data_IF_960418495169
#
_entry.id   IF_960418495169
#
_cell.length_a   1.000
_cell.length_b   1.000
_cell.length_c   1.000
_cell.angle_alpha   90.00
_cell.angle_beta   90.00
_cell.angle_gamma   90.00
#
_symmetry.space_group_name_H-M   'P 1'
#
loop_
_entity.id
_entity.type
_entity.pdbx_description
1 polymer ?
#
# COMPACT_ATOMS: atom_id res chain seq x y z
N UNK A 1 -6.49 -5.22 -46.94
CA UNK A 1 -7.01 -5.46 -45.58
C UNK A 1 -6.10 -5.10 -44.91
N UNK A 2 -4.73 -5.98 -44.29
CA UNK A 2 -3.72 -5.74 -43.87
C UNK A 2 -2.39 -4.48 -43.52
N UNK A 3 -2.92 -3.67 -44.87
CA UNK A 3 -1.44 -2.55 -44.59
C UNK A 3 -2.60 -1.24 -44.14
N UNK A 4 -3.71 -1.16 -43.82
CA UNK A 4 -4.87 -0.04 -43.22
C UNK A 4 -4.96 -0.67 -41.67
N UNK A 5 -4.48 -1.78 -41.13
CA UNK A 5 -4.28 -2.33 -39.77
C UNK A 5 -3.57 -1.84 -39.25
N UNK A 6 -1.71 -1.95 -40.02
CA UNK A 6 -0.97 -1.10 -39.61
C UNK A 6 -0.44 0.22 -39.50
N UNK A 7 -1.00 0.73 -40.30
CA UNK A 7 -1.36 2.46 -40.31
C UNK A 7 -2.70 2.79 -39.19
N UNK A 8 -3.15 1.86 -39.02
CA UNK A 8 -4.40 2.60 -37.40
C UNK A 8 -3.46 2.17 -36.33
N UNK A 9 -2.65 1.26 -36.25
CA UNK A 9 -1.85 0.89 -34.50
C UNK A 9 -0.45 1.72 -34.81
N UNK A 10 -0.07 2.35 -35.94
CA UNK A 10 0.56 3.25 -35.96
C UNK A 10 0.42 4.28 -35.75
N UNK A 11 -0.72 5.20 -36.12
CA UNK A 11 -1.66 6.48 -35.66
C UNK A 11 -2.35 6.23 -34.50
N UNK A 12 -2.53 5.09 -34.02
CA UNK A 12 -3.27 5.26 -32.35
C UNK A 12 -2.07 5.39 -31.34
N UNK A 13 -1.03 4.92 -31.60
CA UNK A 13 0.10 4.68 -30.43
C UNK A 13 1.11 5.95 -31.07
N UNK A 14 0.90 7.02 -31.86
CA UNK A 14 1.16 8.38 -32.24
C UNK A 14 0.54 9.32 -31.32
N UNK A 15 -0.75 9.09 -31.15
CA UNK A 15 -2.18 10.23 -30.35
C UNK A 15 -1.83 9.65 -29.34
N UNK A 16 -1.57 8.13 -28.46
CA UNK A 16 -1.21 7.72 -27.22
C UNK A 16 -0.37 8.76 -26.68
N UNK A 17 0.79 8.78 -27.80
CA UNK A 17 2.26 9.27 -26.90
C UNK A 17 1.77 11.41 -27.35
N UNK A 18 1.29 11.79 -28.07
CA UNK A 18 0.73 12.82 -28.12
C UNK A 18 0.26 13.39 -26.67
N UNK A 19 -0.80 12.31 -26.56
CA UNK A 19 -1.52 12.92 -25.39
C UNK A 19 -1.25 12.73 -23.85
N UNK A 20 -0.18 11.71 -23.57
CA UNK A 20 0.58 11.62 -22.64
C UNK A 20 1.58 12.67 -22.08
N UNK A 21 1.97 13.40 -23.57
CA UNK A 21 3.03 14.38 -23.73
C UNK A 21 2.73 16.05 -23.76
N UNK A 22 1.35 15.77 -23.72
CA UNK A 22 0.45 16.93 -23.83
C UNK A 22 0.37 17.55 -22.50
N UNK A 23 0.28 16.22 -21.17
CA UNK A 23 -0.13 16.42 -19.66
C UNK A 23 1.40 17.08 -19.15
N UNK A 24 2.47 16.94 -19.47
CA UNK A 24 3.54 17.09 -19.21
C UNK A 24 4.44 18.03 -19.45
N UNK A 25 3.60 18.99 -20.21
CA UNK A 25 4.23 20.62 -20.71
C UNK A 25 3.22 21.57 -20.13
N UNK A 26 3.39 22.01 -18.75
CA UNK A 26 3.40 22.85 -18.03
C UNK A 26 4.12 23.67 -17.38
N UNK A 27 4.80 24.37 -18.21
CA UNK A 27 5.93 25.08 -17.50
C UNK A 27 5.71 25.92 -16.37
N UNK A 28 6.38 25.51 -15.04
CA UNK A 28 6.31 26.36 -14.21
C UNK A 28 6.52 27.85 -14.05
N UNK A 29 5.86 28.46 -13.99
CA UNK A 29 5.77 30.26 -14.02
C UNK A 29 6.88 30.69 -12.83
N UNK A 30 7.92 31.41 -12.76
CA UNK A 30 8.97 31.35 -11.59
C UNK A 30 8.04 32.29 -10.61
N UNK A 31 8.03 31.92 -9.36
CA UNK A 31 7.51 32.93 -7.81
C UNK A 31 8.24 34.14 -7.75
N UNK A 32 8.06 35.20 -7.64
CA UNK A 32 9.39 36.07 -7.25
C UNK A 32 9.27 35.93 -6.16
N UNK A 33 10.97 35.65 -5.37
CA UNK A 33 11.37 36.03 -4.57
C UNK A 33 11.76 37.30 -3.96
N UNK A 34 10.44 37.60 -2.79
CA UNK A 34 10.91 38.39 -2.02
C UNK A 34 11.98 38.30 -0.81
N UNK A 35 13.14 39.14 -1.09
CA UNK A 35 14.53 38.94 -0.25
C UNK A 35 13.95 39.46 0.86
N UNK A 36 14.29 39.58 1.98
CA UNK A 36 14.91 39.76 3.24
C UNK A 36 16.18 39.90 3.93
N UNK A 37 16.80 40.61 3.35
CA UNK A 37 18.39 41.16 3.72
C UNK A 37 17.99 40.94 5.16
N UNK A 38 19.54 40.70 6.32
CA UNK A 38 19.72 40.86 7.25
C UNK A 38 21.01 39.83 7.66
N UNK A 39 22.12 40.58 8.74
CA UNK A 39 23.57 40.23 8.34
C UNK A 39 23.57 39.65 9.45
N UNK A 40 25.27 39.34 8.94
CA UNK A 40 26.05 38.33 9.50
C UNK A 40 26.99 39.10 10.93
N UNK A 41 26.47 37.98 12.51
CA UNK A 41 27.48 38.42 13.15
C UNK A 41 27.34 39.00 14.61
N UNK A 42 26.79 38.56 15.68
CA UNK A 42 27.44 39.18 17.09
C UNK A 42 27.67 38.04 18.26
N UNK A 43 28.63 38.24 19.05
CA UNK A 43 28.88 37.15 19.84
C UNK A 43 27.64 36.80 20.75
N UNK A 44 27.61 35.73 21.66
CA UNK A 44 27.50 35.45 22.99
C UNK A 44 27.68 36.12 23.88
N UNK A 45 27.16 36.68 25.22
CA UNK A 45 27.92 36.37 26.50
C UNK A 45 27.27 35.38 27.11
N UNK A 46 28.88 34.82 28.17
CA UNK A 46 28.61 34.22 29.01
C UNK A 46 28.23 34.49 30.60
N UNK A 47 27.34 33.03 30.84
CA UNK A 47 27.42 33.17 32.02
C UNK A 47 26.29 33.15 32.65
N UNK A 48 25.32 32.07 32.37
CA UNK A 48 24.09 31.12 33.70
C UNK A 48 23.97 29.71 34.06
N UNK A 49 25.21 28.96 34.35
CA UNK A 49 25.38 27.76 34.72
C UNK A 49 24.61 28.24 36.14
N UNK A 50 24.05 26.84 36.64
CA UNK A 50 23.14 26.51 37.65
C UNK A 50 21.66 27.21 38.01
N UNK A 51 21.11 26.93 37.85
CA UNK A 51 19.93 26.49 38.99
C UNK A 51 18.91 25.21 38.71
N UNK A 52 18.92 23.94 39.37
CA UNK A 52 17.94 23.02 40.14
C UNK A 52 16.91 22.49 38.95
N UNK A 53 16.53 21.12 38.59
CA UNK A 53 15.23 20.58 38.26
C UNK A 53 14.79 20.42 39.50
N UNK A 54 13.01 20.62 39.33
CA UNK A 54 12.55 19.86 38.87
C UNK A 54 10.99 20.20 37.85
N UNK A 55 10.74 18.73 38.09
CA UNK A 55 9.86 18.72 37.14
C UNK A 55 8.65 19.42 37.21
N UNK A 56 7.52 19.98 36.62
CA UNK A 56 6.43 20.14 36.80
C UNK A 56 5.64 19.81 35.00
N UNK A 57 4.69 18.69 35.51
CA UNK A 57 3.58 18.33 34.82
C UNK A 57 3.20 19.26 33.71
N UNK A 58 3.62 19.50 32.41
CA UNK A 58 2.69 20.47 31.59
C UNK A 58 2.03 19.63 30.72
N UNK A 59 1.01 18.90 31.08
CA UNK A 59 -0.36 18.25 29.70
C UNK A 59 -0.03 19.49 28.47
N UNK A 60 0.76 18.95 27.56
CA UNK A 60 0.36 19.26 26.21
C UNK A 60 -0.26 18.35 25.87
N UNK A 61 -1.91 18.54 25.74
CA UNK A 61 -2.95 17.96 24.70
C UNK A 61 -2.51 18.27 23.00
N UNK A 62 -1.84 16.81 23.21
CA UNK A 62 -1.18 16.57 21.78
C UNK A 62 -2.74 16.31 21.15
N UNK A 63 -3.02 17.24 20.04
CA UNK A 63 -4.31 17.10 19.34
C UNK A 63 -3.80 16.11 18.48
N UNK A 64 -4.26 14.83 18.32
CA UNK A 64 -4.10 13.65 17.30
C UNK A 64 -4.70 14.24 15.83
N UNK A 65 -3.49 13.74 15.11
CA UNK A 65 -3.21 14.02 13.96
C UNK A 65 -4.92 13.37 13.07
N UNK A 66 -5.52 13.63 12.95
CA UNK A 66 -7.07 13.64 12.53
C UNK A 66 -7.07 12.46 11.45
N UNK A 67 -7.85 11.19 11.63
CA UNK A 67 -8.14 10.73 10.34
C UNK A 67 -8.09 10.96 9.22
N UNK A 68 -7.32 10.57 8.15
CA UNK A 68 -7.80 11.28 6.36
C UNK A 68 -9.03 11.31 6.22
N UNK A 69 -10.21 11.91 6.25
CA UNK A 69 -11.46 12.50 5.44
C UNK A 69 -10.94 12.34 4.04
N UNK A 70 -12.43 11.07 3.78
CA UNK A 70 -12.54 10.64 2.53
C UNK A 70 -13.08 11.95 1.96
N UNK A 71 -11.97 12.25 0.60
CA UNK A 71 -12.28 13.09 -0.27
C UNK A 71 -13.97 13.54 -0.38
N UNK A 72 -14.21 14.95 -0.45
CA UNK A 72 -15.67 15.02 -0.26
C UNK A 72 -16.43 14.94 -1.61
N UNK A 73 -16.56 14.01 -1.49
CA UNK A 73 -18.57 14.17 -2.71
C UNK A 73 -19.52 12.58 -2.35
N UNK A 74 -20.47 12.88 -2.01
CA UNK A 74 -21.70 12.56 -2.22
C UNK A 74 -21.96 11.32 -0.76
N UNK A 75 -22.80 12.43 -0.08
CA UNK A 75 -23.91 11.54 1.16
C UNK A 75 -24.64 10.35 0.77
N UNK A 76 -23.50 9.26 1.46
CA UNK A 76 -23.71 8.05 1.56
C UNK A 76 -23.16 7.55 2.68
N UNK A 77 -23.50 8.21 3.91
CA UNK A 77 -23.40 8.36 5.20
C UNK A 77 -23.60 6.86 6.20
N UNK A 78 -25.12 6.07 5.62
CA UNK A 78 -25.83 5.42 6.63
C UNK A 78 -25.33 3.85 6.42
N UNK A 79 -25.31 3.67 5.53
CA UNK A 79 -25.24 1.88 5.15
C UNK A 79 -23.93 1.49 5.76
N UNK A 80 -22.71 2.20 5.02
CA UNK A 80 -21.16 2.29 5.26
C UNK A 80 -21.12 2.19 6.75
N UNK A 81 -21.67 2.93 7.88
CA UNK A 81 -21.17 2.70 9.08
C UNK A 81 -21.86 1.65 10.17
N UNK A 82 -23.20 0.80 9.03
CA UNK A 82 -23.88 0.13 10.32
C UNK A 82 -22.76 -0.87 10.24
N UNK A 83 -22.24 -1.17 8.64
CA UNK A 83 -21.64 -2.17 8.03
C UNK A 83 -20.08 -2.26 8.61
N UNK A 84 -19.16 -1.24 8.81
CA UNK A 84 -18.27 -1.11 9.88
C UNK A 84 -18.35 -1.53 11.38
N UNK A 85 -19.30 -0.91 11.77
CA UNK A 85 -19.95 -1.53 13.77
C UNK A 85 -19.79 -2.89 13.27
N UNK A 86 -20.40 -3.80 12.60
CA UNK A 86 -20.92 -4.81 12.78
C UNK A 86 -20.00 -6.02 12.29
N UNK A 87 -18.96 -5.64 11.45
CA UNK A 87 -18.12 -6.18 10.43
C UNK A 87 -16.89 -6.26 11.28
N UNK A 88 -16.13 -7.76 11.61
CA UNK A 88 -14.89 -7.57 11.75
C UNK A 88 -14.32 -8.05 10.82
N UNK A 89 -12.74 -8.09 10.71
CA UNK A 89 -11.57 -8.88 9.59
C UNK A 89 -11.92 -9.89 9.12
N UNK A 90 -12.24 -10.92 10.25
CA UNK A 90 -11.81 -12.15 9.73
C UNK A 90 -13.48 -12.35 8.59
N UNK A 91 -14.46 -11.48 9.20
CA UNK A 91 -15.92 -11.80 8.38
C UNK A 91 -15.59 -10.94 6.86
N UNK A 92 -14.67 -9.80 7.23
CA UNK A 92 -13.92 -9.66 5.53
C UNK A 92 -13.32 -10.60 4.85
N UNK A 93 -12.24 -11.72 5.16
CA UNK A 93 -11.64 -12.69 4.81
C UNK A 93 -12.26 -13.52 4.54
N UNK A 94 -13.47 -13.94 5.40
CA UNK A 94 -14.59 -14.89 5.39
C UNK A 94 -15.55 -14.33 3.81
N UNK A 95 -15.77 -13.25 3.43
CA UNK A 95 -16.75 -12.94 2.58
C UNK A 95 -16.07 -12.04 1.55
N UNK A 96 -14.79 -12.35 1.42
CA UNK A 96 -13.79 -12.30 0.67
C UNK A 96 -14.02 -12.55 -1.10
N UNK A 97 -14.68 -13.54 -1.61
CA UNK A 97 -15.16 -14.34 -2.57
C UNK A 97 -16.40 -13.89 -2.97
N UNK A 98 -17.88 -13.08 -2.16
CA UNK A 98 -18.77 -12.51 -2.08
C UNK A 98 -19.19 -11.58 -2.64
N UNK A 99 -18.13 -10.30 -2.25
CA UNK A 99 -17.48 -9.02 -2.28
C UNK A 99 -17.12 -9.09 -3.68
N UNK A 100 -15.62 -9.87 -3.85
CA UNK A 100 -14.99 -9.43 -5.36
C UNK A 100 -14.45 -10.30 -6.17
N UNK A 101 -14.31 -11.13 -4.95
CA UNK A 101 -14.14 -12.62 -6.31
C UNK A 101 -14.95 -13.20 -6.90
N UNK A 102 -15.85 -12.57 -7.72
CA UNK A 102 -17.25 -12.59 -8.53
C UNK A 102 -16.96 -11.80 -9.89
N UNK A 103 -16.21 -11.51 -10.41
CA UNK A 103 -16.02 -10.51 -11.70
C UNK A 103 -16.23 -11.54 -12.42
N UNK A 104 -16.59 -13.30 -12.94
CA UNK A 104 -16.84 -14.08 -13.73
C UNK A 104 -17.71 -14.24 -13.28
N UNK A 105 -18.40 -14.81 -12.29
CA UNK A 105 -20.38 -15.35 -12.29
C UNK A 105 -21.21 -14.87 -12.08
N UNK A 106 -21.30 -13.74 -11.58
CA UNK A 106 -22.61 -12.53 -11.36
C UNK A 106 -22.32 -11.81 -12.38
N UNK A 107 -22.68 -11.66 -13.70
CA UNK A 107 -22.37 -10.21 -14.34
C UNK A 107 -22.80 -9.01 -14.03
N UNK A 108 -23.78 -8.56 -13.68
CA UNK A 108 -24.69 -8.05 -12.58
C UNK A 108 -23.79 -7.15 -11.53
N UNK A 109 -23.33 -8.02 -10.58
CA UNK A 109 -21.96 -7.53 -9.81
C UNK A 109 -21.01 -7.16 -10.30
N UNK A 110 -20.28 -7.65 -11.43
CA UNK A 110 -19.21 -7.78 -12.39
C UNK A 110 -19.35 -6.18 -12.61
N UNK A 111 -20.26 -6.35 -13.79
CA UNK A 111 -20.53 -4.85 -14.04
C UNK A 111 -20.50 -3.52 -12.79
N UNK A 112 -21.42 -3.90 -12.10
CA UNK A 112 -21.39 -3.01 -10.97
C UNK A 112 -20.03 -2.75 -10.25
N UNK A 113 -19.34 -3.52 -10.07
CA UNK A 113 -17.68 -3.42 -9.42
C UNK A 113 -16.97 -2.61 -10.51
N UNK A 114 -16.74 -3.03 -11.63
CA UNK A 114 -15.93 -2.17 -12.95
C UNK A 114 -16.73 -0.98 -12.63
N UNK A 115 -17.74 -0.56 -12.77
CA UNK A 115 -18.59 1.37 -12.67
C UNK A 115 -18.55 1.84 -11.50
N UNK A 116 -18.63 1.20 -10.33
CA UNK A 116 -18.70 1.71 -8.74
C UNK A 116 -17.38 2.15 -8.19
N UNK A 117 -16.34 0.67 -8.26
CA UNK A 117 -15.12 0.95 -7.64
C UNK A 117 -13.96 0.74 -8.46
N UNK A 118 -13.81 -0.16 -9.68
CA UNK A 118 -13.44 0.09 -10.27
C UNK A 118 -12.22 -1.16 -10.18
N UNK A 119 -11.48 -1.47 -11.76
CA UNK A 119 -10.38 -2.93 -10.64
C UNK A 119 -9.05 -1.95 -9.81
N UNK A 120 -9.25 -1.04 -10.12
CA UNK A 120 -7.71 -0.42 -8.83
C UNK A 120 -8.62 -0.28 -7.53
N UNK A 121 -9.99 0.18 -6.96
CA UNK A 121 -10.34 -0.17 -5.37
C UNK A 121 -10.29 -1.31 -4.74
N UNK A 122 -10.59 -2.51 -5.94
CA UNK A 122 -10.29 -4.16 -5.65
C UNK A 122 -8.91 -4.33 -5.52
N UNK A 123 -7.62 -4.04 -6.04
CA UNK A 123 -6.30 -3.99 -5.81
C UNK A 123 -6.23 -3.88 -4.29
N UNK A 124 -6.17 -1.93 -4.36
CA UNK A 124 -5.94 -1.53 -3.06
C UNK A 124 -6.85 -2.21 -2.28
N UNK A 125 -7.65 -2.59 -1.54
CA UNK A 125 -8.59 -3.57 -0.77
C UNK A 125 -7.51 -4.75 -0.58
N UNK A 126 -7.13 -5.45 -1.44
CA UNK A 126 -6.64 -6.76 -1.50
C UNK A 126 -5.15 -6.50 -0.78
N UNK A 127 -4.31 -4.98 -1.32
CA UNK A 127 -3.20 -4.78 -1.06
C UNK A 127 -3.27 -4.71 1.01
N UNK A 128 -4.03 -3.97 1.09
CA UNK A 128 -4.50 -3.77 2.42
C UNK A 128 -4.80 -4.89 3.52
N UNK A 129 -5.79 -5.69 2.82
CA UNK A 129 -5.57 -7.52 3.32
C UNK A 129 -4.46 -7.89 3.70
N UNK A 130 -3.69 -7.51 2.27
CA UNK A 130 -2.18 -8.72 2.55
C UNK A 130 -1.42 -7.90 3.29
N UNK A 131 -1.38 -6.80 3.42
CA UNK A 131 -0.41 -5.79 4.40
C UNK A 131 -1.01 -6.27 6.07
N UNK A 132 -2.48 -6.18 6.44
CA UNK A 132 -2.84 -6.48 7.29
C UNK A 132 -1.80 -7.89 7.65
N UNK A 133 -2.14 -9.23 6.98
CA UNK A 133 -2.20 -10.50 7.20
C UNK A 133 -0.38 -10.54 7.15
N UNK A 134 0.36 -9.94 6.42
CA UNK A 134 1.69 -9.68 7.29
C UNK A 134 1.73 -9.01 8.20
N UNK A 135 0.87 -8.01 8.72
CA UNK A 135 1.57 -7.73 10.11
C UNK A 135 1.04 -9.07 11.05
N UNK A 136 -0.01 -9.72 11.30
CA UNK A 136 -0.21 -10.74 11.89
C UNK A 136 0.72 -11.64 11.76
N UNK A 137 1.75 -11.84 10.49
CA UNK A 137 2.53 -12.51 10.75
C UNK A 137 4.01 -12.28 11.60
N UNK A 138 3.90 -11.19 11.60
CA UNK A 138 5.51 -10.35 11.87
C UNK A 138 5.10 -10.67 13.60
N UNK A 139 3.86 -10.12 14.08
CA UNK A 139 3.32 -10.36 16.14
C UNK A 139 3.37 -11.71 16.15
N UNK A 140 3.11 -12.77 15.21
CA UNK A 140 3.22 -13.97 16.04
C UNK A 140 4.59 -14.87 15.12
N UNK A 141 5.82 -13.80 14.55
CA UNK A 141 6.91 -14.66 14.73
C UNK A 141 6.53 -15.96 13.71
N UNK A 142 5.56 -15.92 12.40
CA UNK A 142 5.56 -16.80 11.69
C UNK A 142 4.55 -16.47 10.45
N UNK A 143 5.13 -16.94 9.03
CA UNK A 143 4.87 -16.49 7.98
C UNK A 143 3.10 -17.02 7.54
N UNK A 144 2.24 -16.46 7.83
CA UNK A 144 0.95 -16.71 7.48
C UNK A 144 0.43 -16.40 6.55
N UNK A 145 1.16 -15.81 5.22
CA UNK A 145 0.44 -14.89 3.51
C UNK A 145 0.06 -16.49 3.23
N UNK A 146 0.28 -17.79 3.71
CA UNK A 146 -0.28 -18.90 2.70
C UNK A 146 -1.37 -19.31 3.25
N UNK A 147 -1.88 -18.91 4.45
CA UNK A 147 -2.95 -18.71 4.98
C UNK A 147 -4.37 -17.67 4.84
N UNK A 148 -4.26 -17.23 3.42
CA UNK A 148 -5.01 -16.61 2.49
C UNK A 148 -6.05 -16.88 2.31
N UNK A 149 -7.37 -16.39 2.25
CA UNK A 149 -8.25 -16.61 1.68
C UNK A 149 -8.00 -16.80 0.15
N UNK A 150 -8.56 -18.40 -0.40
CA UNK A 150 -8.54 -17.96 -1.84
C UNK A 150 -9.89 -18.28 -2.52
N UNK A 151 -9.42 -17.77 -4.11
CA UNK A 151 -10.86 -18.09 -4.74
C UNK A 151 -10.26 -18.95 -6.10
N UNK A 152 -11.28 -19.81 -5.66
CA UNK A 152 -10.77 -20.70 -6.94
C UNK A 152 -10.18 -21.67 -6.97
N UNK A 153 -9.39 -21.86 -5.81
CA UNK A 153 -8.52 -22.63 -5.27
C UNK A 153 -7.04 -21.82 -5.26
N UNK A 154 -7.06 -21.02 -6.03
CA UNK A 154 -6.06 -19.63 -5.73
C UNK A 154 -6.23 -18.61 -4.86
N UNK A 155 -5.04 -18.20 -4.43
CA UNK A 155 -5.15 -16.79 -3.48
C UNK A 155 -5.04 -15.64 -4.60
N UNK A 156 -6.43 -14.93 -4.26
CA UNK A 156 -5.81 -13.52 -5.11
C UNK A 156 -4.21 -12.97 -5.14
N UNK A 157 -3.62 -12.40 -6.43
CA UNK A 157 -2.31 -12.45 -6.53
C UNK A 157 -2.07 -11.09 -5.69
N UNK A 158 -2.56 -10.18 -5.98
CA UNK A 158 -2.16 -8.75 -5.25
C UNK A 158 -2.10 -9.08 -3.69
N UNK A 159 -3.26 -9.56 -3.38
CA UNK A 159 -3.41 -9.99 -1.76
C UNK A 159 -1.70 -11.12 -1.37
N UNK A 160 -1.63 -11.80 -2.16
CA UNK A 160 -0.49 -12.64 -1.24
C UNK A 160 0.79 -11.98 -1.55
N UNK A 161 0.91 -11.20 -3.14
CA UNK A 161 2.03 -10.50 -3.44
C UNK A 161 2.66 -9.35 -2.42
N UNK A 162 1.27 -8.55 -1.70
CA UNK A 162 1.38 -7.79 -0.97
C UNK A 162 1.32 -8.45 0.40
N UNK A 163 1.37 -9.02 0.62
CA UNK A 163 1.22 -9.75 2.08
C UNK A 163 2.90 -10.44 2.24
N UNK A 164 3.36 -11.33 1.01
CA UNK A 164 4.73 -12.08 0.96
C UNK A 164 5.82 -10.82 0.96
N UNK A 165 5.58 -9.75 0.09
CA UNK A 165 6.84 -8.74 -0.02
C UNK A 165 7.20 -8.09 0.95
N UNK A 166 5.70 -7.41 1.45
CA UNK A 166 5.58 -6.64 3.23
C UNK A 166 6.37 -7.26 4.27
N UNK A 167 6.10 -8.78 4.35
CA UNK A 167 6.12 -9.67 5.41
C UNK A 167 8.11 -9.90 5.14
N UNK A 168 8.30 -10.22 4.06
CA UNK A 168 9.95 -10.05 3.93
C UNK A 168 10.26 -8.95 4.37
N UNK A 169 10.46 -7.70 3.92
CA UNK A 169 10.57 -6.56 3.61
C UNK A 169 11.42 -5.97 5.01
N UNK A 170 9.74 -5.78 5.89
CA UNK A 170 9.79 -5.69 7.58
C UNK A 170 10.81 -7.01 8.41
N UNK A 171 10.60 -7.93 8.06
CA UNK A 171 11.25 -9.00 8.71
C UNK A 171 12.46 -9.10 8.32
N UNK A 172 12.75 -8.77 7.21
CA UNK A 172 14.65 -8.33 6.80
C UNK A 172 14.94 -7.13 7.78
N UNK A 173 14.27 -6.24 8.00
CA UNK A 173 15.33 -5.40 8.74
C UNK A 173 14.72 -5.71 10.14
N UNK A 174 14.01 -6.04 10.42
CA UNK A 174 14.19 -6.65 11.78
C UNK A 174 15.06 -7.49 12.28
N UNK A 175 15.46 -8.57 11.50
CA UNK A 175 16.83 -9.39 11.36
C UNK A 175 17.89 -8.82 11.43
N UNK A 176 17.88 -7.55 10.68
CA UNK A 176 19.24 -6.75 10.74
C UNK A 176 19.54 -6.36 11.93
N UNK A 177 18.01 -5.91 12.98
CA UNK A 177 17.89 -5.56 14.14
C UNK A 177 17.82 -6.41 15.19
N UNK A 178 18.06 -7.68 14.70
CA UNK A 178 17.76 -8.85 15.88
C UNK A 178 17.35 -9.50 16.60
N UNK A 179 15.36 -8.48 15.94
CA UNK A 179 14.28 -8.77 16.92
C UNK A 179 13.45 -10.06 16.24
N UNK A 180 14.18 -10.94 15.32
CA UNK A 180 13.83 -12.18 14.56
C UNK A 180 14.77 -12.91 14.13
N UNK A 181 14.07 -14.46 13.58
CA UNK A 181 15.12 -15.48 13.40
C UNK A 181 15.64 -15.36 12.01
N UNK A 182 16.74 -16.15 11.91
CA UNK A 182 17.59 -16.53 10.79
C UNK A 182 16.17 -16.56 9.25
N UNK A 183 15.19 -17.35 9.39
CA UNK A 183 14.39 -17.44 8.66
C UNK A 183 14.07 -16.28 7.71
N UNK A 184 13.32 -15.24 8.42
CA UNK A 184 13.22 -13.86 7.63
C UNK A 184 14.48 -13.52 6.42
N UNK A 185 15.76 -13.50 7.10
CA UNK A 185 17.04 -13.40 6.09
C UNK A 185 16.71 -14.44 5.28
N UNK A 186 17.09 -15.87 5.04
CA UNK A 186 16.90 -16.27 4.48
C UNK A 186 15.77 -16.70 3.40
N UNK A 187 14.21 -16.19 3.40
CA UNK A 187 13.60 -16.19 2.41
C UNK A 187 13.71 -14.52 1.91
N UNK A 188 14.43 -14.03 2.62
CA UNK A 188 14.38 -12.54 1.62
C UNK A 188 15.66 -12.64 0.89
N UNK A 189 16.46 -13.47 0.88
CA UNK A 189 17.94 -13.80 0.03
C UNK A 189 17.39 -14.61 -1.03
N UNK A 190 16.56 -15.30 -0.62
CA UNK A 190 15.81 -16.76 -2.08
C UNK A 190 15.12 -15.53 -2.73
N UNK A 191 14.07 -14.89 -1.79
CA UNK A 191 12.75 -13.79 -2.86
C UNK A 191 13.32 -12.87 -3.62
N UNK A 192 13.82 -12.19 -2.82
CA UNK A 192 14.27 -10.83 -3.33
C UNK A 192 15.60 -10.54 -3.92
N UNK A 193 16.24 -11.71 -3.67
CA UNK A 193 18.23 -11.27 -4.34
C UNK A 193 18.07 -12.20 -5.38
N UNK A 194 17.36 -12.95 -6.31
CA UNK A 194 17.15 -13.96 -7.23
C UNK A 194 19.13 -13.77 -7.98
N UNK A 195 19.61 -14.43 -7.92
CA UNK A 195 20.81 -14.37 -8.68
C UNK A 195 22.39 -14.14 -7.64
N UNK A 196 22.02 -14.28 -7.05
CA UNK A 196 22.95 -13.55 -5.82
C UNK A 196 23.93 -14.75 -5.18
N UNK A 197 22.92 -15.60 -5.11
CA UNK A 197 23.56 -17.29 -4.82
C UNK A 197 25.02 -17.29 -5.53
N UNK A 198 25.04 -16.30 -7.07
CA UNK A 198 26.53 -16.67 -7.93
C UNK A 198 27.63 -16.40 -6.91
N UNK A 199 27.38 -15.27 -5.85
CA UNK A 199 28.22 -14.27 -5.57
C UNK A 199 28.40 -14.59 -3.76
N UNK A 200 27.75 -14.92 -3.43
CA UNK A 200 27.69 -15.10 -1.92
C UNK A 200 26.29 -16.31 -1.62
N UNK A 201 26.75 -17.04 -0.50
CA UNK A 201 25.69 -18.03 0.09
C UNK A 201 24.98 -17.21 0.93
N UNK A 202 23.68 -17.81 0.76
CA UNK A 202 22.71 -17.12 2.26
C UNK A 202 23.21 -16.84 3.70
N UNK A 203 24.29 -18.13 4.07
CA UNK A 203 24.38 -18.15 5.16
C UNK A 203 25.53 -16.57 5.93
N UNK A 204 26.28 -16.53 4.67
CA UNK A 204 27.22 -15.44 4.78
C UNK A 204 26.61 -13.69 4.42
N UNK A 205 25.51 -13.83 3.60
CA UNK A 205 24.48 -12.79 3.02
C UNK A 205 23.90 -12.27 4.18
N UNK A 206 23.28 -13.13 5.08
CA UNK A 206 22.76 -13.03 6.33
C UNK A 206 23.66 -12.97 7.56
N UNK A 207 24.95 -13.22 7.68
CA UNK A 207 25.92 -12.58 8.47
C UNK A 207 26.22 -11.12 8.24
N UNK A 208 26.39 -10.93 6.93
CA UNK A 208 27.08 -9.19 6.80
C UNK A 208 25.78 -8.82 6.88
N UNK A 209 24.56 -8.97 7.01
CA UNK A 209 23.09 -8.33 7.01
C UNK A 209 22.85 -8.09 8.85
N UNK A 210 23.32 -9.14 9.35
CA UNK A 210 23.49 -8.77 11.08
C UNK A 210 23.99 -7.26 11.64
N UNK A 211 25.20 -6.97 10.54
CA UNK A 211 25.53 -5.30 10.60
C UNK A 211 24.99 -4.62 10.30
N UNK A 212 24.06 -4.59 9.46
CA UNK A 212 22.97 -3.53 8.95
C UNK A 212 23.51 -2.90 7.57
N UNK A 213 22.75 -2.06 6.81
CA UNK A 213 22.55 -1.87 5.21
C UNK A 213 23.87 -0.93 5.24
N UNK A 214 24.76 -0.48 6.05
CA UNK A 214 25.70 0.12 5.41
C UNK A 214 27.01 -1.10 5.45
N UNK A 215 27.24 -2.08 5.81
CA UNK A 215 27.45 -3.42 5.93
C UNK A 215 27.58 -4.37 4.31
N UNK A 216 26.11 -4.32 4.15
CA UNK A 216 26.29 -4.85 3.32
C UNK A 216 25.88 -4.12 1.88
N UNK A 217 25.73 -2.76 1.88
CA UNK A 217 26.52 -2.28 0.88
C UNK A 217 28.23 -2.76 0.72
N UNK A 218 29.21 -2.40 1.08
CA UNK A 218 30.60 -2.45 1.61
C UNK A 218 30.77 -3.93 0.88
N UNK A 219 30.25 -5.26 2.12
CA UNK A 219 30.56 -6.48 2.10
C UNK A 219 29.90 -7.18 0.76
N UNK A 220 28.58 -7.25 0.66
CA UNK A 220 27.71 -8.11 -0.19
C UNK A 220 27.77 -6.86 -1.62
N UNK A 221 27.46 -5.78 -2.04
CA UNK A 221 27.39 -5.08 -3.05
C UNK A 221 28.38 -4.94 -3.58
N UNK A 222 29.98 -5.10 -2.61
CA UNK A 222 30.97 -4.75 -3.00
C UNK A 222 31.41 -6.39 -3.73
N UNK A 223 31.09 -7.50 -3.51
CA UNK A 223 31.65 -8.75 -3.67
C UNK A 223 31.02 -8.75 -5.82
N UNK A 224 30.29 -7.45 -6.32
CA UNK A 224 29.23 -7.91 -7.84
C UNK A 224 30.70 -7.25 -8.35
N UNK A 225 30.47 -7.36 -9.62
CA UNK A 225 31.11 -6.62 -11.20
C UNK A 225 30.43 -5.26 -10.96
N UNK A 226 31.13 -4.52 -11.71
CA UNK A 226 30.62 -3.18 -12.13
C UNK A 226 29.25 -2.39 -12.41
N UNK A 227 28.92 -3.66 -13.07
CA UNK A 227 27.74 -3.15 -14.03
C UNK A 227 26.83 -3.86 -12.74
N UNK A 228 26.84 -4.64 -12.36
CA UNK A 228 25.77 -5.64 -11.20
C UNK A 228 26.00 -4.55 -9.90
N UNK A 229 27.05 -4.23 -9.63
CA UNK A 229 27.43 -3.86 -8.33
C UNK A 229 26.47 -2.31 -8.11
N UNK A 230 26.42 -1.59 -9.32
CA UNK A 230 25.60 -0.30 -9.05
C UNK A 230 23.92 -0.52 -8.87
N UNK A 231 23.53 -1.85 -9.08
CA UNK A 231 22.19 -1.59 -9.26
C UNK A 231 22.00 -2.41 -7.76
N UNK A 232 22.81 -3.24 -6.88
CA UNK A 232 22.86 -3.52 -5.71
C UNK A 232 23.38 -2.40 -4.93
N UNK A 233 23.70 -1.87 -5.08
CA UNK A 233 24.17 0.28 -4.29
C UNK A 233 22.77 0.92 -3.80
N UNK A 234 21.91 0.92 -5.50
CA UNK A 234 20.66 1.20 -5.53
C UNK A 234 19.67 0.65 -4.78
N UNK A 235 19.95 -0.52 -4.47
CA UNK A 235 18.92 -1.12 -3.15
C UNK A 235 19.55 -1.63 -2.04
N UNK A 236 20.87 -1.22 -1.70
CA UNK A 236 21.61 -1.09 -0.49
C UNK A 236 22.43 0.05 -0.32
N UNK A 237 22.36 1.32 -0.34
CA UNK A 237 23.04 2.68 -0.40
C UNK A 237 23.68 2.60 0.70
N UNK A 238 24.88 3.23 1.08
CA UNK A 238 25.91 3.24 2.58
C UNK A 238 24.29 4.32 3.15
N UNK A 239 24.22 4.98 2.98
CA UNK A 239 22.41 6.40 3.51
C UNK A 239 21.60 6.18 2.85
N UNK A 240 20.39 6.42 3.35
CA UNK A 240 19.54 6.47 3.14
C UNK A 240 19.24 7.68 1.90
N UNK A 241 20.00 9.05 1.48
CA UNK A 241 19.46 10.16 0.53
C UNK A 241 20.40 9.12 -1.03
N UNK A 242 21.09 8.03 -0.81
CA UNK A 242 21.67 7.17 -1.68
C UNK A 242 20.10 6.25 -2.27
N UNK A 243 19.03 6.04 -2.11
CA UNK A 243 17.85 5.44 -2.75
C UNK A 243 17.49 6.12 -3.57
N UNK A 244 17.40 4.90 -4.72
CA UNK A 244 16.78 5.22 -6.10
C UNK A 244 15.55 5.08 -6.34
N UNK A 245 15.05 3.66 -5.52
CA UNK A 245 13.58 3.64 -5.43
C UNK A 245 12.62 3.30 -4.13
N UNK A 246 11.62 3.08 -4.30
CA UNK A 246 10.83 3.25 -3.05
C UNK A 246 11.21 2.14 -1.72
N UNK A 247 11.87 0.99 -2.62
CA UNK A 247 11.60 -0.37 -1.63
C UNK A 247 13.03 -0.19 -0.68
N UNK A 248 14.05 0.98 -1.62
CA UNK A 248 14.81 0.80 -0.55
C UNK A 248 14.44 2.09 0.14
N UNK A 249 14.02 3.14 0.31
CA UNK A 249 13.76 4.24 0.95
C UNK A 249 12.56 3.45 2.46
N UNK A 250 11.90 2.52 2.39
CA UNK A 250 10.74 1.97 2.79
C UNK A 250 11.55 0.82 3.97
N UNK A 251 12.74 0.26 3.47
CA UNK A 251 13.49 -0.77 4.20
C UNK A 251 14.23 0.25 5.00
N UNK A 252 15.24 1.32 4.52
CA UNK A 252 15.82 2.52 5.76
C UNK A 252 15.20 2.74 6.76
N UNK A 253 13.90 3.01 6.50
CA UNK A 253 12.70 3.87 7.10
C UNK A 253 12.28 3.03 8.29
N UNK A 254 12.28 1.43 7.70
CA UNK A 254 11.57 0.67 8.59
C UNK A 254 12.80 0.40 9.56
N UNK A 255 14.23 0.06 8.86
CA UNK A 255 15.08 -0.42 9.90
C UNK A 255 15.63 1.02 11.15
N UNK A 256 15.79 2.75 10.78
CA UNK A 256 16.03 3.25 11.79
C UNK A 256 14.77 3.42 12.69
N UNK A 257 13.38 2.88 12.20
CA UNK A 257 12.54 2.52 13.23
C UNK A 257 12.28 1.45 14.06
N UNK A 258 13.01 0.66 13.80
CA UNK A 258 13.28 -1.22 14.59
C UNK A 258 14.37 -0.51 15.21
N UNK A 259 15.38 -0.12 15.08
CA UNK A 259 16.48 0.58 15.83
C UNK A 259 16.55 1.27 16.86
N UNK A 260 15.22 2.31 16.75
CA UNK A 260 15.15 3.27 17.73
C UNK A 260 13.82 3.15 18.57
N UNK A 261 13.37 2.07 18.29
CA UNK A 261 11.98 1.13 18.99
C UNK A 261 10.72 2.46 18.82
N UNK A 262 10.59 3.10 17.51
CA UNK A 262 9.70 4.16 17.60
C UNK A 262 9.08 3.97 16.32
N UNK A 263 8.33 3.07 16.02
CA UNK A 263 7.64 3.04 14.72
C UNK A 263 6.99 4.38 14.38
N UNK A 264 6.48 5.33 15.12
CA UNK A 264 5.53 6.63 15.22
C UNK A 264 6.29 7.20 14.68
N UNK A 265 7.44 7.03 13.46
CA UNK A 265 8.28 8.26 12.21
C UNK A 265 7.73 7.23 11.15
N UNK A 266 7.03 6.26 11.05
CA UNK A 266 6.69 5.44 9.91
C UNK A 266 5.45 6.15 9.59
N UNK A 267 5.13 6.44 8.30
CA UNK A 267 3.82 6.18 7.30
C UNK A 267 2.76 5.13 8.09
N UNK A 268 1.53 5.17 8.10
CA UNK A 268 0.68 4.35 8.75
C UNK A 268 0.40 3.11 8.58
N UNK A 269 0.43 2.85 7.71
CA UNK A 269 0.33 1.05 7.14
C UNK A 269 1.98 0.40 7.66
N UNK A 270 2.96 1.03 7.34
CA UNK A 270 4.13 0.36 8.08
C UNK A 270 4.47 0.92 9.51
N UNK A 271 3.91 1.93 10.13
CA UNK A 271 3.53 1.98 11.57
C UNK A 271 3.22 0.55 12.53
N UNK A 272 2.29 0.32 11.98
CA UNK A 272 1.48 -1.12 12.27
C UNK A 272 2.33 -2.18 12.34
N UNK A 273 3.43 -2.74 11.19
CA UNK A 273 4.01 -3.60 10.99
C UNK A 273 5.44 -3.45 11.52
N UNK A 274 5.93 -2.46 12.02
CA UNK A 274 7.28 -1.85 12.86
C UNK A 274 6.89 -2.45 14.58
N UNK A 275 5.33 -1.79 14.53
CA UNK A 275 5.17 -1.83 15.74
C UNK A 275 4.64 -3.28 16.55
N UNK A 276 4.08 -4.57 15.29
CA UNK A 276 3.83 -5.51 15.54
C UNK A 276 5.04 -6.11 15.93
N UNK A 277 6.27 -6.01 14.55
CA UNK A 277 7.56 -6.67 15.00
C UNK A 277 8.01 -6.16 16.10
N UNK A 278 7.81 -5.33 16.40
CA UNK A 278 8.77 -4.55 18.15
C UNK A 278 7.97 -4.91 19.36
N UNK A 279 6.72 -5.10 19.52
CA UNK A 279 6.34 -5.93 20.64
C UNK A 279 5.74 -7.36 20.56
N UNK A 280 5.49 -8.05 19.32
CA UNK A 280 5.35 -9.66 19.16
C UNK A 280 3.68 -9.24 19.63
N UNK A 281 2.47 -8.18 19.35
CA UNK A 281 1.59 -8.42 19.76
C UNK A 281 0.83 -8.14 18.09
N UNK A 282 -0.75 -9.14 18.03
CA UNK A 282 -1.45 -8.81 17.05
C UNK A 282 -2.38 -7.70 17.37
N UNK A 283 -2.53 -6.83 18.49
CA UNK A 283 -3.09 -5.87 18.81
C UNK A 283 -2.50 -4.50 18.03
N UNK A 284 -1.14 -4.58 17.71
CA UNK A 284 -0.39 -3.79 16.60
C UNK A 284 -1.05 -3.28 15.09
N UNK A 285 -1.55 -4.33 14.96
CA UNK A 285 -2.24 -4.74 14.22
C UNK A 285 -3.68 -4.19 13.64
N UNK A 286 -4.16 -3.74 14.74
CA UNK A 286 -5.80 -3.50 14.74
C UNK A 286 -5.97 -2.19 13.89
N UNK A 287 -5.11 -1.14 13.67
CA UNK A 287 -5.08 -0.37 12.58
C UNK A 287 -5.37 -0.56 11.38
N UNK A 288 -4.28 -1.44 10.77
CA UNK A 288 -4.69 -2.18 9.41
C UNK A 288 -6.11 -3.07 9.39
N UNK A 289 -6.43 -3.31 10.58
CA UNK A 289 -7.69 -4.26 10.71
C UNK A 289 -9.13 -3.36 10.53
N UNK A 290 -8.99 -1.96 11.61
CA UNK A 290 -9.92 -1.04 11.19
C UNK A 290 -9.43 -0.77 9.84
N UNK A 291 -8.67 -0.24 9.02
CA UNK A 291 -8.85 0.23 7.51
C UNK A 291 -9.57 -1.40 6.54
N UNK A 292 -8.84 -1.90 7.12
CA UNK A 292 -9.37 -3.31 6.03
C UNK A 292 -10.99 -3.46 6.52
N UNK A 293 -11.64 -3.39 7.57
CA UNK A 293 -13.41 -2.90 7.80
C UNK A 293 -14.03 -1.62 6.96
N UNK A 294 -13.19 -0.72 7.36
CA UNK A 294 -13.70 0.68 6.36
C UNK A 294 -13.81 0.49 5.13
N UNK A 295 -12.99 0.12 4.47
CA UNK A 295 -12.33 -0.07 2.72
C UNK A 295 -13.49 -1.00 2.43
N UNK A 296 -13.26 -2.15 3.09
CA UNK A 296 -14.93 -3.08 2.55
C UNK A 296 -16.08 -2.90 2.94
N UNK A 297 -16.31 -2.00 3.94
CA UNK A 297 -17.58 -1.79 4.23
C UNK A 297 -18.14 -0.57 3.09
N UNK A 298 -17.17 0.35 2.85
CA UNK A 298 -17.38 1.73 1.52
C UNK A 298 -17.40 0.82 0.07
N UNK A 299 -16.98 -0.01 -0.15
CA UNK A 299 -16.78 -0.92 -1.58
C UNK A 299 -17.90 -1.89 -1.73
N UNK A 300 -18.59 -2.79 -0.71
CA UNK A 300 -19.65 -2.91 -0.69
C UNK A 300 -20.83 -2.13 -0.75
N UNK A 301 -20.34 -1.17 0.25
CA UNK A 301 -21.96 -0.21 -0.14
C UNK A 301 -21.89 0.61 -1.77
N UNK A 302 -20.85 0.69 -2.12
CA UNK A 302 -20.81 1.22 -3.16
C UNK A 302 -21.41 -0.07 -4.47
N UNK A 303 -21.17 -1.05 -4.25
CA UNK A 303 -21.67 -2.05 -5.10
C UNK A 303 -22.87 -2.36 -5.07
N UNK A 304 -23.30 -2.73 -3.75
CA UNK A 304 -24.45 -2.54 -3.43
C UNK A 304 -25.83 -1.56 -4.44
N UNK A 305 -25.26 -0.34 -4.08
CA UNK A 305 -25.84 1.02 -4.42
C UNK A 305 -25.89 0.49 -6.23
N UNK A 306 -24.70 0.41 -6.83
CA UNK A 306 -25.01 0.17 -7.98
C UNK A 306 -25.65 -1.33 -8.89
N UNK A 307 -26.16 -1.93 -7.42
CA UNK A 307 -27.04 -3.10 -8.05
C UNK A 307 -28.02 -2.75 -7.91
N UNK A 308 -28.32 -2.26 -6.96
CA UNK A 308 -29.56 -1.69 -7.16
C UNK A 308 -30.44 -0.34 -8.37
N UNK A 309 -29.69 0.42 -8.63
CA UNK A 309 -29.41 1.09 -9.70
C UNK A 309 -29.67 0.45 -10.94
N UNK A 310 -28.69 -0.56 -10.92
CA UNK A 310 -28.96 -1.71 -12.36
C UNK A 310 -30.47 -2.19 -12.39
N UNK A 311 -30.60 -3.19 -11.50
CA UNK A 311 -32.13 -3.65 -11.44
C UNK A 311 -33.57 -2.37 -11.48
N UNK A 312 -33.21 -1.53 -10.77
CA UNK A 312 -34.34 -0.53 -11.16
C UNK A 312 -34.25 -0.38 -12.38
N UNK A 313 -33.25 0.30 -13.27
CA UNK A 313 -33.61 0.49 -14.23
C UNK A 313 -33.87 -0.42 -15.12
N UNK A 314 -33.54 -1.47 -15.13
CA UNK A 314 -33.91 -2.79 -16.06
C UNK A 314 -35.58 -2.98 -15.23
N UNK A 315 -35.65 -3.00 -14.49
CA UNK A 315 -37.28 -2.36 -14.52
C UNK A 315 -38.09 -1.95 -15.29
N UNK A 316 -37.45 -0.46 -15.36
CA UNK A 316 -38.54 0.24 -15.79
C UNK A 316 -38.06 0.10 -17.60
N UNK A 317 -37.04 -0.04 -18.04
CA UNK A 317 -37.08 -0.56 -19.27
C UNK A 317 -37.97 -1.63 -19.80
N UNK A 318 -38.21 -2.30 -18.66
CA UNK A 318 -39.44 -3.71 -18.91
C UNK A 318 -40.46 -2.99 -18.84
N UNK A 319 -40.72 -2.41 -18.27
CA UNK A 319 -42.28 -1.60 -17.83
C UNK A 319 -42.36 -0.80 -19.28
N UNK A 320 -41.27 0.08 -19.78
CA UNK A 320 -41.45 0.89 -20.61
C UNK A 320 -42.07 0.23 -22.29
N UNK A 321 -41.07 -0.96 -22.15
CA UNK A 321 -41.17 -1.71 -23.09
C UNK A 321 -43.33 -2.59 -23.33
N UNK A 322 -43.33 -2.82 -22.17
CA UNK A 322 -44.77 -3.70 -22.09
C UNK A 322 -45.85 -2.33 -22.37
N UNK A 323 -45.54 -1.47 -21.98
CA UNK A 323 -46.63 0.04 -22.45
C UNK A 323 -46.10 0.31 -23.88
N UNK A 324 -44.99 0.15 -24.79
CA UNK A 324 -45.01 0.39 -26.12
C UNK A 324 -45.69 -0.63 -26.93
N UNK A 325 -45.68 -1.86 -26.37
CA UNK A 325 -46.32 -2.95 -27.18
C UNK A 325 -47.44 -3.04 -26.98
N UNK A 326 -48.13 -2.55 -25.63
CA UNK A 326 -49.24 -2.48 -25.49
C UNK A 326 -50.45 -1.58 -25.86
N UNK A 327 -49.73 -0.42 -26.92
CA UNK A 327 -49.91 1.22 -27.87
C UNK A 327 -49.63 0.48 -29.17
N UNK A 328 -49.12 -0.71 -29.49
CA UNK A 328 -49.00 -1.13 -30.95
C UNK A 328 -50.46 -1.94 -30.95
N UNK A 329 -50.20 -3.19 -30.04
CA UNK A 329 -51.45 -3.77 -30.13
C UNK A 329 -52.76 -2.94 -31.00
N UNK A 330 -53.03 -1.86 -29.33
CA UNK A 330 -54.30 -0.85 -29.76
C UNK A 330 -54.35 -0.48 -30.75
N UNK A 331 -53.39 -0.02 -31.88
CA UNK A 331 -53.61 0.91 -33.43
C UNK A 331 -53.60 -0.40 -34.34
N UNK A 332 -53.75 -1.25 -34.11
CA UNK A 332 -54.39 -2.39 -35.29
C UNK A 332 -55.48 -2.78 -35.23
N UNK A 333 -56.49 -2.66 -34.29
CA UNK A 333 -57.96 -2.86 -34.65
C UNK A 333 -58.59 -1.39 -34.23
#
# INVERSE_FOLDING_TARGET
>A
MRKYLILFVIGSLALVLYLRNRDTAVEPAPVPVQGTDLPVGVALPQGAAEIQSPVPTSQVRETSPALPQPAPNLLVVSQADGCVRETKVKDVLANHEKTWGYMGKDKVKSYAVMQSVGGQGIKDLSALVGKYQACVSLARDKDLCGSLPKVDGKVDYEMDQVCDTTLHLVGFAGYMRGKVEYSYCADYFKGSLKGAEEFITESDFCAIAKEGLPAISRQFCGRFPANARQRCLGAFPVAPAGCKDEYCSVLWSVDSALESNNPGNLEYDLRSLAAAMIEKREASCQPLADAVVQNYCSVKSRIDMKVRELEINKNQDQLNKAMQDGRKKKSED
#
